data_IF_861817086914
#
_entry.id   IF_861817086914
#
_cell.length_a   1.000
_cell.length_b   1.000
_cell.length_c   1.000
_cell.angle_alpha   90.00
_cell.angle_beta   90.00
_cell.angle_gamma   90.00
#
_symmetry.space_group_name_H-M   'P 1'
#
loop_
_entity.id
_entity.type
_entity.pdbx_description
1 polymer ?
#
# COMPACT_ATOMS: atom_id res chain seq x y z
N UNK A 1 -15.55 7.29 -11.79
CA UNK A 1 -14.80 6.58 -10.94
C UNK A 1 -14.22 7.19 -9.84
N UNK A 2 -14.50 7.35 -8.37
CA UNK A 2 -13.54 8.30 -7.47
C UNK A 2 -12.15 7.27 -7.26
N UNK A 3 -10.79 7.62 -7.05
CA UNK A 3 -9.81 6.99 -6.38
C UNK A 3 -10.11 6.75 -4.82
N UNK A 4 -9.10 5.50 -4.80
CA UNK A 4 -9.07 5.58 -3.18
C UNK A 4 -7.58 4.60 -3.13
N UNK A 5 -7.37 5.10 -1.83
CA UNK A 5 -6.23 5.08 -1.16
C UNK A 5 -5.94 3.06 -0.63
N UNK A 6 -4.89 2.24 -0.90
CA UNK A 6 -5.10 1.20 0.09
C UNK A 6 -3.39 1.58 0.23
N UNK A 7 -3.66 2.04 1.92
CA UNK A 7 -2.58 2.56 3.10
C UNK A 7 -2.06 1.11 3.30
N UNK A 8 -0.80 1.11 3.10
CA UNK A 8 -0.14 -0.24 4.05
C UNK A 8 0.50 0.51 5.65
N UNK A 9 0.05 0.01 6.68
CA UNK A 9 0.74 -0.18 7.80
C UNK A 9 1.81 -1.45 8.12
N UNK A 10 2.83 -1.10 8.85
CA UNK A 10 3.99 -1.73 9.53
C UNK A 10 5.16 -1.90 8.73
N UNK A 11 6.26 -1.69 9.11
CA UNK A 11 7.27 -2.69 8.30
C UNK A 11 7.70 -3.75 8.03
N UNK A 12 7.73 -3.96 6.92
CA UNK A 12 7.56 -5.10 5.83
C UNK A 12 9.05 -5.61 6.35
N UNK A 13 9.29 -5.78 7.63
CA UNK A 13 10.85 -6.50 7.52
C UNK A 13 10.45 -8.47 6.76
N UNK A 14 11.39 -7.98 5.95
CA UNK A 14 11.51 -9.20 5.47
C UNK A 14 12.80 -9.65 5.93
N UNK A 15 12.61 -10.74 6.21
CA UNK A 15 13.93 -10.82 7.19
C UNK A 15 15.06 -11.92 6.27
N UNK A 16 14.42 -12.40 4.87
CA UNK A 16 15.05 -12.88 4.54
C UNK A 16 14.69 -12.13 2.42
N UNK A 17 16.01 -12.29 1.49
CA UNK A 17 15.73 -12.16 0.42
C UNK A 17 14.26 -12.74 -0.47
N UNK A 18 14.38 -14.13 -0.13
CA UNK A 18 13.24 -14.65 -0.65
C UNK A 18 12.32 -14.30 -0.31
N UNK A 19 11.81 -14.13 0.72
CA UNK A 19 10.66 -13.75 1.40
C UNK A 19 10.04 -12.28 0.44
N UNK A 20 10.79 -11.39 0.64
CA UNK A 20 11.11 -10.17 -0.59
C UNK A 20 10.45 -10.52 -2.11
N UNK A 21 11.06 -11.29 -2.46
CA UNK A 21 11.29 -12.42 -3.68
C UNK A 21 9.54 -12.47 -4.08
N UNK A 22 9.12 -13.01 -3.22
CA UNK A 22 7.72 -13.99 -2.84
C UNK A 22 6.43 -12.86 -2.50
N UNK A 23 6.79 -11.52 -1.98
CA UNK A 23 5.95 -10.54 -1.92
C UNK A 23 5.74 -10.00 -3.12
N UNK A 24 7.37 -9.18 -3.63
CA UNK A 24 7.26 -8.66 -5.08
C UNK A 24 6.80 -9.45 -6.03
N UNK A 25 6.76 -11.07 -6.12
CA UNK A 25 5.84 -11.83 -6.95
C UNK A 25 4.25 -11.98 -6.81
N UNK A 26 3.59 -11.72 -5.74
CA UNK A 26 2.32 -11.46 -4.99
C UNK A 26 2.02 -9.97 -5.79
N UNK A 27 2.48 -8.87 -5.31
CA UNK A 27 2.49 -7.71 -5.58
C UNK A 27 2.32 -7.29 -7.45
N UNK A 28 3.18 -8.42 -8.05
CA UNK A 28 3.18 -8.17 -9.55
C UNK A 28 2.15 -8.68 -10.10
N UNK A 29 1.25 -9.59 -9.58
CA UNK A 29 0.14 -10.59 -10.19
C UNK A 29 -1.12 -9.75 -9.91
N UNK A 30 -1.00 -9.06 -8.65
CA UNK A 30 -2.31 -8.55 -8.12
C UNK A 30 -2.67 -6.74 -8.85
N UNK A 31 -1.33 -6.08 -8.86
CA UNK A 31 -1.00 -5.36 -9.94
C UNK A 31 -1.38 -5.58 -11.24
N UNK A 32 -0.97 -6.73 -11.79
CA UNK A 32 -1.37 -7.16 -13.14
C UNK A 32 -3.05 -7.52 -13.23
N UNK A 33 -3.52 -8.03 -12.20
CA UNK A 33 -5.14 -8.09 -12.56
C UNK A 33 -6.27 -7.14 -12.38
N UNK A 34 -5.15 -5.60 -11.43
CA UNK A 34 -6.14 -4.75 -11.40
C UNK A 34 -6.49 -3.87 -13.04
N UNK A 35 -5.51 -4.53 -13.60
CA UNK A 35 -5.47 -3.33 -15.39
C UNK A 35 -6.12 -1.86 -15.31
N UNK A 36 -6.62 -1.59 -16.20
CA UNK A 36 -6.95 0.10 -16.15
C UNK A 36 -7.45 0.83 -14.42
N UNK A 37 -7.65 -0.24 -13.40
CA UNK A 37 -8.29 0.15 -12.17
C UNK A 37 -6.99 0.92 -11.69
N UNK A 38 -5.34 0.76 -11.77
CA UNK A 38 -4.56 0.92 -11.19
C UNK A 38 -4.18 2.74 -11.58
N UNK A 39 -3.81 2.99 -10.99
CA UNK A 39 -3.61 4.68 -10.89
C UNK A 39 -2.14 4.78 -10.43
N UNK A 40 -1.98 4.47 -9.41
CA UNK A 40 -0.86 4.13 -8.66
C UNK A 40 -0.02 2.48 -8.21
N UNK A 41 0.57 2.07 -9.25
CA UNK A 41 0.54 0.91 -8.10
C UNK A 41 1.07 0.22 -6.97
N UNK A 42 2.24 1.43 -6.70
CA UNK A 42 2.26 1.49 -5.35
C UNK A 42 3.84 2.59 -5.24
N UNK A 43 3.90 3.22 -3.82
CA UNK A 43 5.29 4.55 -3.53
C UNK A 43 5.07 3.63 -2.17
N UNK A 44 6.76 2.88 -1.65
CA UNK A 44 7.64 3.27 -0.68
C UNK A 44 7.07 4.46 -0.12
N UNK A 45 7.04 4.43 1.36
CA UNK A 45 7.53 5.48 2.69
C UNK A 45 8.14 5.07 3.42
N UNK A 46 9.39 5.03 3.21
CA UNK A 46 10.28 4.14 3.96
C UNK A 46 11.05 5.65 5.02
N UNK A 47 10.92 7.07 4.57
CA UNK A 47 11.47 8.22 5.34
C UNK A 47 10.05 9.07 5.30
N UNK A 48 10.39 9.61 6.99
CA UNK A 48 8.53 10.21 7.13
C UNK A 48 9.02 10.93 8.18
N UNK A 49 8.24 11.87 8.41
CA UNK A 49 7.70 12.76 9.77
C UNK A 49 6.27 12.48 9.51
N UNK A 50 5.99 12.73 11.22
CA UNK A 50 4.48 13.00 11.68
C UNK A 50 4.47 14.67 11.54
N UNK A 51 3.49 15.10 10.53
CA UNK A 51 3.07 16.13 10.71
C UNK A 51 1.68 16.19 11.42
N UNK A 52 1.54 17.47 12.09
CA UNK A 52 0.22 17.47 13.28
C UNK A 52 -0.23 19.13 13.16
N UNK A 53 -1.16 19.69 14.07
CA UNK A 53 -1.29 20.89 14.76
C UNK A 53 -0.62 21.59 15.68
N UNK A 54 0.09 19.95 16.08
CA UNK A 54 0.71 19.84 17.58
C UNK A 54 2.29 20.51 17.19
N UNK A 55 2.55 20.01 16.10
CA UNK A 55 3.89 20.17 15.30
C UNK A 55 4.33 18.89 13.90
N UNK A 56 5.78 18.84 14.39
CA UNK A 56 6.48 18.02 13.63
C UNK A 56 6.81 16.92 14.47
N UNK A 57 6.79 15.78 14.69
CA UNK A 57 7.64 14.84 15.41
C UNK A 57 7.76 13.52 14.61
N UNK A 58 9.36 12.40 15.25
CA UNK A 58 9.72 11.87 14.98
C UNK A 58 8.03 10.34 13.95
N UNK A 59 8.74 9.67 13.02
CA UNK A 59 8.34 8.30 12.85
C UNK A 59 7.96 7.47 13.94
N UNK A 60 6.78 6.95 13.82
CA UNK A 60 6.28 5.66 14.71
C UNK A 60 6.12 4.42 13.81
N UNK A 61 6.12 3.66 14.87
CA UNK A 61 5.87 2.23 14.11
C UNK A 61 4.82 1.77 13.44
N UNK A 62 3.96 2.65 14.09
CA UNK A 62 2.70 2.48 13.19
C UNK A 62 2.05 3.40 11.96
N UNK A 63 3.31 3.52 11.67
CA UNK A 63 2.81 4.69 10.37
C UNK A 63 3.14 4.25 9.08
N UNK A 64 2.40 4.52 8.27
CA UNK A 64 2.52 3.70 6.56
C UNK A 64 3.68 3.55 6.49
N UNK A 65 3.89 2.12 5.90
CA UNK A 65 5.11 2.14 5.18
C UNK A 65 4.81 2.46 3.67
N UNK A 66 3.74 2.47 3.00
CA UNK A 66 3.41 2.81 0.98
C UNK A 66 1.88 3.00 0.78
N UNK A 67 1.78 2.97 0.20
CA UNK A 67 0.55 3.22 -0.34
C UNK A 67 0.40 2.65 -1.90
N UNK A 68 -0.86 2.53 -2.49
CA UNK A 68 -0.96 2.06 -3.86
C UNK A 68 -2.75 3.20 -3.72
N UNK A 69 -3.00 3.74 -5.05
CA UNK A 69 -4.09 4.08 -5.86
C UNK A 69 -4.73 3.25 -6.83
N UNK A 70 -5.66 2.69 -6.55
CA UNK A 70 -6.77 2.34 -7.50
C UNK A 70 -8.21 3.07 -7.45
N UNK A 71 -8.78 2.86 -9.04
CA UNK A 71 -10.17 3.15 -8.79
C UNK A 71 -11.13 2.36 -9.01
N UNK A 72 -12.16 2.82 -8.28
CA UNK A 72 -13.47 1.89 -8.19
C UNK A 72 -14.78 2.43 -8.32
N UNK A 73 -15.83 2.01 -7.92
CA UNK A 73 -17.00 2.99 -8.32
C UNK A 73 -17.70 3.47 -6.33
N UNK A 74 -17.22 2.14 -5.39
CA UNK A 74 -17.92 2.57 -4.38
C UNK A 74 -16.36 1.97 -3.28
N UNK A 75 -16.80 1.92 -1.88
CA UNK A 75 -15.79 1.69 -1.24
C UNK A 75 -15.42 -0.03 -1.12
N UNK A 76 -16.67 -1.00 -1.13
CA UNK A 76 -16.80 -2.10 -1.02
C UNK A 76 -15.93 -2.78 -2.03
N UNK A 77 -16.52 -2.10 -3.44
CA UNK A 77 -15.65 -2.02 -4.76
C UNK A 77 -14.02 -2.37 -4.88
N UNK A 78 -13.29 -1.07 -3.92
CA UNK A 78 -12.20 -0.79 -3.73
C UNK A 78 -11.12 -1.77 -2.57
N UNK A 79 -12.42 -2.22 -1.27
CA UNK A 79 -11.68 -3.35 -0.19
C UNK A 79 -11.79 -4.81 -1.08
N UNK A 80 -12.45 -5.16 -2.33
CA UNK A 80 -12.15 -6.22 -2.88
C UNK A 80 -10.93 -6.28 -3.94
N UNK A 81 -11.00 -4.97 -4.56
CA UNK A 81 -9.68 -5.07 -4.87
C UNK A 81 -7.95 -4.91 -4.69
N UNK A 82 -8.59 -4.75 -2.83
CA UNK A 82 -6.90 -4.87 -2.01
C UNK A 82 -7.09 -6.11 -1.42
N UNK A 83 -8.44 -6.91 -1.44
CA UNK A 83 -8.04 -8.68 -0.42
C UNK A 83 -6.77 -9.04 -1.80
N UNK A 84 -6.81 -9.12 -2.86
CA UNK A 84 -5.70 -9.84 -3.39
C UNK A 84 -4.70 -10.03 -3.27
N UNK A 85 -4.01 -8.36 -2.15
CA UNK A 85 -2.51 -8.18 -2.41
C UNK A 85 -2.29 -8.46 -0.61
N UNK A 86 -3.52 -8.27 0.22
CA UNK A 86 -3.61 -8.31 2.10
C UNK A 86 -3.91 -10.13 1.87
N UNK A 87 -3.03 -10.41 2.98
CA UNK A 87 -3.15 -11.90 3.66
C UNK A 87 -4.53 -11.86 4.54
#
# INVERSE_FOLDING_TARGET
MPNYIIAYHGAGKFETPEQGAAARAKWKVWVGGLGDAVVNPGTPLVRGKLVSSAGVSKRQDDLLTGFSVVRADNMDAAQDRSRLFAP
#
